data_IF_054186647968
#
_entry.id   IF_054186647968
#
_cell.length_a   1.000
_cell.length_b   1.000
_cell.length_c   1.000
_cell.angle_alpha   90.00
_cell.angle_beta   90.00
_cell.angle_gamma   90.00
#
_symmetry.space_group_name_H-M   'P 1'
#
loop_
_entity.id
_entity.type
_entity.pdbx_description
1 polymer ?
#
# COMPACT_ATOMS: atom_id res chain seq x y z
N UNK A 1 -8.90 -24.09 -33.64
CA UNK A 1 -7.54 -24.89 -32.56
C UNK A 1 -7.43 -24.36 -31.69
N UNK A 2 -6.82 -24.98 -30.33
CA UNK A 2 -6.47 -24.71 -29.07
C UNK A 2 -5.45 -23.65 -28.83
N UNK A 3 -4.74 -23.56 -29.77
CA UNK A 3 -3.73 -22.39 -29.82
C UNK A 3 -4.38 -21.14 -29.75
N UNK A 4 -5.09 -20.50 -30.56
CA UNK A 4 -6.34 -19.86 -31.34
C UNK A 4 -6.58 -18.80 -30.00
N UNK A 5 -7.47 -20.56 -29.31
CA UNK A 5 -8.60 -19.76 -27.91
C UNK A 5 -7.58 -19.56 -27.00
N UNK A 6 -5.91 -20.36 -26.96
CA UNK A 6 -4.94 -19.47 -26.02
C UNK A 6 -4.85 -18.37 -26.16
N UNK A 7 -4.39 -18.09 -27.51
CA UNK A 7 -4.02 -16.62 -27.65
C UNK A 7 -5.19 -15.59 -27.57
N UNK A 8 -6.60 -15.98 -27.83
CA UNK A 8 -7.13 -14.97 -27.64
C UNK A 8 -7.70 -15.00 -25.97
N UNK A 9 -6.94 -15.59 -25.07
CA UNK A 9 -7.43 -15.81 -23.63
C UNK A 9 -6.31 -14.67 -23.11
N UNK A 10 -5.75 -14.67 -23.71
CA UNK A 10 -4.23 -14.30 -23.47
C UNK A 10 -4.63 -12.33 -23.47
N UNK A 11 -4.92 -12.29 -25.12
CA UNK A 11 -5.15 -10.85 -25.39
C UNK A 11 -6.20 -10.19 -24.25
N UNK A 12 -7.39 -10.94 -24.02
CA UNK A 12 -8.22 -10.66 -22.83
C UNK A 12 -7.72 -10.39 -21.89
N UNK A 13 -7.38 -11.52 -21.43
CA UNK A 13 -6.68 -11.46 -19.95
C UNK A 13 -6.01 -9.40 -20.02
N UNK A 14 -4.92 -9.29 -20.85
CA UNK A 14 -3.79 -7.91 -21.00
C UNK A 14 -5.28 -7.05 -20.90
N UNK A 15 -6.08 -6.99 -21.83
CA UNK A 15 -7.43 -5.80 -22.07
C UNK A 15 -7.56 -5.36 -20.76
N UNK A 16 -8.12 -6.75 -19.42
CA UNK A 16 -8.73 -6.91 -18.55
C UNK A 16 -7.76 -5.92 -17.34
N UNK A 17 -6.31 -6.20 -17.28
CA UNK A 17 -5.22 -6.12 -16.88
C UNK A 17 -5.23 -4.04 -16.76
N UNK A 18 -5.14 -4.12 -17.93
CA UNK A 18 -4.80 -2.74 -18.75
C UNK A 18 -5.99 -1.61 -17.65
N UNK A 19 -7.45 -2.40 -18.03
CA UNK A 19 -8.42 -1.51 -17.64
C UNK A 19 -8.65 -1.53 -16.36
N UNK A 20 -8.07 -2.62 -15.49
CA UNK A 20 -7.92 -2.50 -13.88
C UNK A 20 -6.83 -1.13 -13.48
N UNK A 21 -5.63 -0.89 -13.86
CA UNK A 21 -4.80 -0.35 -13.86
C UNK A 21 -5.31 0.91 -14.61
N UNK A 22 -5.87 1.51 -15.43
CA UNK A 22 -6.22 2.33 -15.57
C UNK A 22 -7.30 2.81 -14.02
N UNK A 23 -8.38 2.06 -14.00
CA UNK A 23 -8.88 2.31 -12.81
C UNK A 23 -8.20 2.89 -11.55
N UNK A 24 -7.38 2.13 -11.51
CA UNK A 24 -6.03 2.41 -10.47
C UNK A 24 -5.80 3.43 -10.37
N UNK A 25 -5.12 3.97 -11.17
CA UNK A 25 -4.63 5.30 -11.57
C UNK A 25 -5.30 6.52 -11.23
N UNK A 26 -6.38 6.00 -11.88
CA UNK A 26 -7.42 7.41 -11.50
C UNK A 26 -8.00 7.81 -9.89
N UNK A 27 -8.64 6.33 -9.36
CA UNK A 27 -8.17 6.58 -7.90
C UNK A 27 -6.76 6.70 -7.36
N UNK A 28 -6.05 6.17 -7.53
CA UNK A 28 -4.59 6.99 -6.99
C UNK A 28 -4.96 8.50 -6.96
N UNK A 29 -4.82 8.88 -8.25
CA UNK A 29 -5.11 10.69 -8.61
C UNK A 29 -5.58 11.26 -7.73
N UNK A 30 -7.11 10.67 -7.24
CA UNK A 30 -7.72 10.97 -6.28
C UNK A 30 -7.46 11.39 -4.99
N UNK A 31 -6.94 10.16 -4.71
CA UNK A 31 -5.83 9.79 -3.17
C UNK A 31 -5.44 11.17 -2.81
N UNK A 32 -4.32 11.14 -3.96
CA UNK A 32 -2.96 11.99 -3.48
C UNK A 32 -3.72 13.48 -3.38
N UNK A 33 -4.79 13.97 -4.77
CA UNK A 33 -5.57 15.10 -4.23
C UNK A 33 -5.84 15.08 -2.51
N UNK A 34 -6.57 13.83 -2.03
CA UNK A 34 -7.00 14.24 -0.83
C UNK A 34 -5.96 14.37 -0.33
N UNK A 35 -5.05 13.46 0.17
CA UNK A 35 -3.87 13.26 0.81
C UNK A 35 -2.81 14.86 1.10
N UNK A 36 -3.00 15.76 -0.38
CA UNK A 36 -2.60 16.96 -0.06
C UNK A 36 -3.38 18.09 0.24
N UNK A 37 -4.75 17.86 0.12
CA UNK A 37 -5.79 18.69 0.98
C UNK A 37 -6.06 18.10 2.42
N UNK A 38 -6.10 17.30 2.98
CA UNK A 38 -5.92 16.93 4.38
C UNK A 38 -4.34 17.52 5.13
N UNK A 39 -3.16 17.51 4.39
CA UNK A 39 -1.93 18.48 4.98
C UNK A 39 -2.13 19.67 4.83
N UNK A 40 -3.15 20.60 3.96
CA UNK A 40 -2.76 21.76 4.27
C UNK A 40 -3.55 22.39 5.28
N UNK A 41 -4.59 21.17 5.79
CA UNK A 41 -5.39 21.80 7.09
C UNK A 41 -4.78 21.21 8.39
N UNK A 42 -3.77 19.84 8.27
CA UNK A 42 -3.01 19.63 9.18
C UNK A 42 -2.03 20.83 9.75
N UNK A 43 -2.10 21.36 11.14
CA UNK A 43 -1.03 22.34 12.05
C UNK A 43 -0.19 20.97 12.74
N UNK A 44 1.32 21.40 12.73
CA UNK A 44 2.07 20.73 13.79
C UNK A 44 2.83 19.74 12.62
N UNK A 45 4.31 19.50 12.64
CA UNK A 45 5.21 18.68 11.64
C UNK A 45 5.89 18.66 12.88
N UNK A 46 6.40 17.25 12.92
CA UNK A 46 7.48 16.10 13.49
C UNK A 46 8.43 16.61 12.77
N UNK A 47 9.76 17.18 13.44
CA UNK A 47 11.15 17.47 12.60
C UNK A 47 12.13 16.67 13.13
N UNK A 48 13.01 15.91 12.72
CA UNK A 48 13.97 15.12 13.27
C UNK A 48 14.22 13.62 12.20
N UNK A 49 14.86 13.09 12.76
CA UNK A 49 15.39 11.55 12.09
C UNK A 49 14.27 10.85 11.84
N UNK A 50 13.89 10.03 10.75
CA UNK A 50 12.94 9.22 10.81
C UNK A 50 13.53 7.69 10.47
N UNK A 51 14.67 7.48 11.04
CA UNK A 51 15.19 5.88 11.32
C UNK A 51 14.30 5.89 12.84
N UNK A 52 13.71 4.46 12.61
CA UNK A 52 12.74 4.24 13.89
C UNK A 52 11.54 5.19 13.82
N UNK A 53 10.90 6.05 13.29
CA UNK A 53 9.81 6.65 13.46
C UNK A 53 8.59 5.84 13.16
N UNK A 54 8.64 5.06 12.30
CA UNK A 54 7.47 3.93 12.13
C UNK A 54 7.76 2.65 12.88
N UNK A 55 6.70 2.34 13.95
CA UNK A 55 6.69 0.58 13.95
C UNK A 55 6.79 0.03 13.31
N UNK A 56 6.87 -1.42 13.10
CA UNK A 56 7.38 -2.08 11.73
C UNK A 56 5.27 -2.96 11.90
N UNK A 57 4.88 -2.62 10.64
CA UNK A 57 4.26 -3.28 10.28
C UNK A 57 2.78 -4.10 10.46
N UNK A 58 4.03 -4.95 10.21
CA UNK A 58 4.08 -6.49 10.01
C UNK A 58 4.90 -7.53 11.21
N UNK A 59 4.62 -8.71 11.54
CA UNK A 59 5.56 -9.64 11.97
C UNK A 59 5.73 -10.31 10.64
N UNK A 60 7.69 -10.93 11.07
CA UNK A 60 7.89 -11.38 9.62
C UNK A 60 9.02 -10.81 9.16
N UNK A 61 10.19 -11.54 8.02
CA UNK A 61 10.75 -10.85 6.99
C UNK A 61 10.73 -9.54 6.58
N UNK A 62 11.65 -9.23 5.73
CA UNK A 62 11.36 -8.18 4.58
C UNK A 62 11.15 -9.57 3.35
N UNK A 63 10.44 -9.73 2.48
CA UNK A 63 10.84 -10.36 1.11
C UNK A 63 10.88 -9.94 0.08
N UNK A 64 10.31 -8.66 0.00
CA UNK A 64 11.13 -7.90 -1.61
C UNK A 64 10.91 -6.23 -1.01
N UNK A 65 12.45 -5.47 -1.51
CA UNK A 65 12.45 -4.56 -1.21
C UNK A 65 11.78 -3.18 -1.76
N UNK A 66 11.70 -2.03 -1.64
CA UNK A 66 11.03 -0.83 -2.51
C UNK A 66 12.44 -0.69 -3.68
N UNK A 67 12.17 -0.36 -4.85
CA UNK A 67 12.80 -0.32 -5.81
C UNK A 67 12.48 -0.96 -7.47
N UNK A 68 13.36 -0.39 -8.30
CA UNK A 68 13.33 -1.50 -9.33
C UNK A 68 13.43 -2.32 -9.93
N UNK A 69 11.70 -3.50 -10.26
CA UNK A 69 12.39 -4.88 -10.08
C UNK A 69 11.76 -5.30 -11.74
N UNK A 70 11.92 -6.77 -11.98
CA UNK A 70 10.97 -7.54 -12.66
C UNK A 70 10.04 -7.89 -12.17
N UNK A 71 8.84 -7.75 -12.67
CA UNK A 71 7.15 -7.96 -12.04
C UNK A 71 7.08 -9.38 -11.60
N UNK A 72 6.77 -10.19 -10.80
CA UNK A 72 7.38 -11.63 -10.57
C UNK A 72 5.91 -11.87 -11.85
N UNK A 73 4.72 -11.25 -11.98
CA UNK A 73 3.63 -11.97 -12.66
C UNK A 73 3.92 -11.73 -14.17
N UNK A 74 4.13 -10.37 -14.56
CA UNK A 74 4.26 -9.82 -15.53
C UNK A 74 5.49 -9.63 -16.30
N UNK A 75 7.03 -9.72 -15.92
CA UNK A 75 7.55 -9.97 -16.78
C UNK A 75 7.94 -8.53 -17.03
N UNK A 76 7.35 -7.86 -16.77
CA UNK A 76 7.77 -5.68 -17.25
C UNK A 76 8.80 -5.68 -15.82
N UNK A 77 9.58 -5.12 -16.34
CA UNK A 77 10.44 -3.88 -15.79
C UNK A 77 9.74 -2.93 -14.94
N UNK A 78 9.83 -2.40 -13.54
CA UNK A 78 8.95 -1.48 -13.06
C UNK A 78 9.65 -1.23 -11.63
N UNK A 79 8.57 -0.10 -10.54
CA UNK A 79 9.32 0.17 -9.49
C UNK A 79 8.28 -0.67 -8.84
N UNK A 80 8.54 -1.47 -8.12
CA UNK A 80 8.44 -1.64 -6.56
C UNK A 80 8.01 -0.49 -5.30
N UNK A 81 6.85 -0.19 -5.36
CA UNK A 81 6.40 1.23 -5.13
C UNK A 81 6.01 1.06 -3.75
N UNK A 82 7.23 -0.27 -2.77
CA UNK A 82 6.77 -0.75 -1.25
C UNK A 82 7.59 -1.60 -1.35
N UNK A 83 7.51 -2.32 0.36
CA UNK A 83 8.24 -3.24 0.79
C UNK A 83 7.17 -4.44 1.42
N UNK A 84 7.85 -5.66 0.70
CA UNK A 84 7.23 -6.86 0.99
C UNK A 84 7.27 -6.98 2.17
N UNK A 85 6.54 -7.85 3.55
CA UNK A 85 6.90 -8.49 4.86
C UNK A 85 6.16 -9.85 4.27
N UNK A 86 6.95 -10.85 4.28
CA UNK A 86 6.31 -12.31 4.54
C UNK A 86 5.91 -12.55 5.88
N UNK A 87 4.49 -12.51 5.79
CA UNK A 87 3.57 -13.05 6.87
C UNK A 87 2.44 -13.95 6.94
N UNK A 88 2.25 -15.28 7.70
CA UNK A 88 0.85 -16.05 7.72
C UNK A 88 0.04 -14.82 6.99
N UNK A 89 -1.25 -15.43 6.71
CA UNK A 89 -2.48 -15.28 6.42
C UNK A 89 -3.13 -14.61 7.22
N UNK A 90 -4.18 -13.79 7.86
CA UNK A 90 -4.64 -13.29 8.68
C UNK A 90 -3.96 -13.37 10.27
N UNK A 91 -2.59 -13.00 9.89
CA UNK A 91 -1.70 -12.30 11.46
C UNK A 91 -1.80 -10.43 11.19
N UNK A 92 -2.19 -10.23 12.59
CA UNK A 92 -2.21 -8.78 12.90
C UNK A 92 -0.95 -7.83 11.84
N UNK A 93 -1.54 -6.95 11.30
CA UNK A 93 -1.15 -5.39 10.57
C UNK A 93 -1.16 -4.32 11.76
N UNK A 94 -0.05 -3.70 12.00
CA UNK A 94 -0.12 -2.82 13.21
C UNK A 94 -0.01 -1.33 12.38
N UNK A 95 -0.36 -0.30 13.00
CA UNK A 95 -0.41 0.78 12.41
C UNK A 95 1.19 1.46 12.34
N UNK A 96 2.01 1.96 11.95
CA UNK A 96 3.15 2.00 11.73
C UNK A 96 3.19 3.58 12.59
N UNK A 97 2.25 4.26 12.66
CA UNK A 97 2.44 5.37 13.35
C UNK A 97 0.87 5.80 13.97
N UNK A 98 0.86 6.45 15.12
CA UNK A 98 -0.60 7.49 15.28
C UNK A 98 -0.71 8.55 13.92
N UNK A 99 -2.34 7.88 13.84
CA UNK A 99 -3.10 9.05 12.95
C UNK A 99 -4.25 8.54 12.46
N UNK A 100 -4.91 8.93 11.51
CA UNK A 100 -6.07 8.75 11.18
C UNK A 100 -5.88 7.79 9.62
N UNK A 101 -7.03 7.02 9.66
CA UNK A 101 -7.53 6.24 8.29
C UNK A 101 -8.62 7.15 7.53
N UNK A 102 -7.99 7.60 6.47
CA UNK A 102 -8.29 8.42 5.64
C UNK A 102 -9.23 7.99 4.28
N UNK A 103 -8.75 6.42 4.01
CA UNK A 103 -9.50 5.60 3.02
C UNK A 103 -9.35 4.02 3.35
N UNK A 104 -10.46 3.63 2.98
CA UNK A 104 -9.79 1.93 2.73
C UNK A 104 -10.76 1.40 1.51
N UNK A 105 -10.62 0.49 0.86
CA UNK A 105 -11.08 0.27 -0.51
C UNK A 105 -10.51 -1.05 -1.39
N UNK A 106 -11.47 -1.92 -1.72
CA UNK A 106 -10.93 -2.92 -2.56
C UNK A 106 -10.55 -2.35 -3.75
N UNK A 107 -9.58 -3.09 -4.66
CA UNK A 107 -9.31 -2.93 -5.92
C UNK A 107 -8.48 -4.28 -6.21
N UNK A 108 -8.80 -4.64 -7.53
CA UNK A 108 -8.36 -6.25 -8.48
C UNK A 108 -6.93 -6.26 -8.59
N UNK A 109 -6.05 -5.22 -7.95
CA UNK A 109 -4.76 -4.75 -8.15
C UNK A 109 -4.05 -5.06 -6.63
N UNK A 110 -4.64 -4.28 -5.72
CA UNK A 110 -3.66 -4.11 -4.50
C UNK A 110 -5.11 -4.86 -3.42
N UNK A 111 -5.87 -5.23 -3.89
CA UNK A 111 -6.97 -6.16 -2.83
C UNK A 111 -7.40 -5.05 -1.99
N UNK A 112 -7.92 -5.82 -0.68
CA UNK A 112 -8.29 -4.56 0.67
C UNK A 112 -6.53 -3.67 0.93
N UNK A 113 -7.13 -2.50 0.29
CA UNK A 113 -6.45 -1.41 0.91
C UNK A 113 -6.73 -0.30 1.97
N UNK A 114 -5.93 -0.16 2.84
CA UNK A 114 -6.02 0.96 3.91
C UNK A 114 -5.05 2.21 3.69
N UNK A 115 -5.44 3.21 4.33
CA UNK A 115 -4.49 4.87 3.59
C UNK A 115 -4.67 4.91 5.36
N UNK A 116 -3.53 4.85 5.85
CA UNK A 116 -3.51 5.85 6.63
C UNK A 116 -2.53 7.29 7.18
N UNK A 117 -3.24 8.35 7.49
CA UNK A 117 -2.52 9.62 7.81
C UNK A 117 -1.83 9.96 8.98
N UNK A 118 -0.68 10.10 8.81
CA UNK A 118 0.17 10.36 9.85
C UNK A 118 0.48 11.72 10.52
N UNK A 119 0.38 12.40 9.56
CA UNK A 119 0.21 14.61 9.56
C UNK A 119 1.97 14.57 8.96
N UNK A 120 2.54 15.66 9.35
CA UNK A 120 3.93 15.74 8.52
C UNK A 120 5.20 15.50 9.14
N UNK A 121 6.00 15.37 8.37
CA UNK A 121 7.34 14.73 8.84
C UNK A 121 8.46 15.50 7.57
N UNK A 122 9.00 16.57 8.94
CA UNK A 122 10.20 17.35 8.08
C UNK A 122 9.61 17.93 6.69
N UNK A 123 8.26 18.63 7.22
CA UNK A 123 7.13 19.57 6.43
C UNK A 123 6.79 18.92 5.07
N UNK A 124 6.77 17.09 4.88
CA UNK A 124 5.73 16.89 4.05
C UNK A 124 5.17 15.58 4.51
N UNK A 125 3.66 15.89 3.85
CA UNK A 125 2.90 14.45 4.53
C UNK A 125 3.34 13.49 4.63
N UNK A 126 3.04 12.11 5.28
CA UNK A 126 3.31 11.19 5.45
C UNK A 126 1.63 10.25 5.56
N UNK A 127 1.90 9.14 4.57
CA UNK A 127 0.75 8.50 4.50
C UNK A 127 1.25 6.58 4.40
N UNK A 128 0.62 5.86 5.33
CA UNK A 128 1.11 4.73 5.04
C UNK A 128 -0.06 3.96 4.57
N UNK A 129 0.29 2.67 3.64
CA UNK A 129 -0.32 2.42 2.80
C UNK A 129 -0.91 0.81 3.12
N UNK A 130 -1.41 0.28 3.43
CA UNK A 130 -1.55 -1.32 3.52
C UNK A 130 -2.19 -2.27 2.34
N UNK A 131 -1.81 -3.03 2.24
CA UNK A 131 -2.19 -3.57 0.68
C UNK A 131 -2.59 -4.82 1.06
N UNK A 132 -3.42 -5.52 -0.27
CA UNK A 132 -3.40 -7.22 -0.06
C UNK A 132 -3.98 -7.51 1.16
N UNK A 133 -4.84 -6.65 1.59
CA UNK A 133 -5.17 -7.21 3.23
C UNK A 133 -6.80 -8.37 3.11
N UNK A 134 -6.74 -9.40 4.45
CA UNK A 134 -7.68 -10.21 4.39
C UNK A 134 -8.77 -9.29 4.74
N UNK A 135 -8.73 -8.52 5.82
CA UNK A 135 -9.78 -7.68 6.20
C UNK A 135 -9.48 -6.93 7.29
N UNK A 136 -9.84 -5.66 7.46
CA UNK A 136 -9.64 -4.64 7.88
C UNK A 136 -10.13 -4.35 9.60
N UNK A 137 -9.40 -4.33 10.86
CA UNK A 137 -9.66 -4.04 11.57
C UNK A 137 -10.04 -2.65 12.27
N UNK A 138 -9.79 -1.66 11.60
CA UNK A 138 -10.77 0.01 12.10
C UNK A 138 -10.96 0.72 10.35
N UNK A 139 -11.75 1.40 10.33
CA UNK A 139 -12.83 1.94 9.15
C UNK A 139 -12.27 3.42 8.76
N UNK A 140 -12.16 3.87 7.49
CA UNK A 140 -12.15 5.26 7.25
C UNK A 140 -12.52 6.34 8.70
N UNK A 141 -12.11 7.46 8.98
CA UNK A 141 -12.25 8.39 10.26
C UNK A 141 -11.99 7.78 11.31
N UNK A 142 -11.03 6.41 11.59
CA UNK A 142 -10.96 6.00 12.76
C UNK A 142 -9.34 7.04 13.20
N UNK A 143 -9.20 7.05 14.45
CA UNK A 143 -7.90 7.23 15.22
C UNK A 143 -7.50 6.11 15.68
N UNK A 144 -6.01 6.13 15.34
CA UNK A 144 -5.40 4.75 15.69
C UNK A 144 -3.93 5.28 16.81
N UNK A 145 -3.70 4.59 17.30
CA UNK A 145 -2.41 4.81 17.92
C UNK A 145 -1.15 4.13 17.55
N UNK A 146 -0.03 4.42 17.55
CA UNK A 146 0.94 3.51 16.77
C UNK A 146 1.11 2.26 17.83
N UNK A 147 1.19 1.11 17.25
CA UNK A 147 1.33 -0.38 17.20
C UNK A 147 -0.02 -1.02 17.56
N UNK A 148 -1.02 0.12 17.48
CA UNK A 148 -2.62 -0.73 16.85
C UNK A 148 -2.51 -1.31 16.05
N UNK A 149 -3.67 -2.50 16.01
CA UNK A 149 -4.15 -3.31 15.07
C UNK A 149 -5.05 -2.91 13.99
N UNK A 150 -4.62 -2.62 12.88
CA UNK A 150 -5.29 -2.26 11.81
C UNK A 150 -6.16 -2.87 10.74
N UNK A 151 -5.79 -4.14 10.56
CA UNK A 151 -6.28 -5.21 9.85
C UNK A 151 -5.46 -6.19 9.82
N UNK A 152 -5.43 -7.32 8.65
CA UNK A 152 -5.38 -8.34 8.85
C UNK A 152 -4.44 -9.10 7.22
N UNK A 153 -3.23 -9.34 7.65
CA UNK A 153 -2.58 -10.18 6.29
C UNK A 153 -3.54 -10.88 5.76
N UNK A 154 -3.13 -10.98 4.61
CA UNK A 154 -4.19 -11.89 3.37
C UNK A 154 -3.86 -11.60 1.93
N UNK A 155 -4.01 -12.20 0.56
CA UNK A 155 -3.69 -12.45 -0.17
C UNK A 155 -4.90 -11.39 -1.90
N UNK A 156 -5.42 -10.80 -1.01
CA UNK A 156 -6.43 -10.01 -1.58
C UNK A 156 -5.70 -9.55 -3.35
N UNK A 157 -6.23 -9.22 -4.05
CA UNK A 157 -5.81 -8.89 -5.34
C UNK A 157 -4.52 -9.47 -6.23
N UNK A 158 -4.13 -8.58 -6.57
CA UNK A 158 -3.08 -9.41 -7.59
C UNK A 158 -1.48 -9.59 -6.70
N UNK A 159 -1.94 -10.78 -5.87
CA UNK A 159 -0.74 -10.92 -5.16
C UNK A 159 -0.41 -12.52 -5.14
N UNK A 160 0.64 -13.50 -5.36
CA UNK A 160 1.25 -14.50 -5.36
C UNK A 160 0.96 -15.51 -4.39
N UNK A 161 1.02 -14.65 -2.93
CA UNK A 161 0.79 -15.64 -1.42
C UNK A 161 0.70 -14.48 -0.56
N UNK A 162 0.49 -15.23 0.66
CA UNK A 162 0.16 -13.82 1.94
C UNK A 162 1.28 -13.59 2.31
N UNK A 163 1.33 -11.81 1.87
CA UNK A 163 2.16 -10.74 2.50
C UNK A 163 1.71 -9.46 2.58
N UNK A 164 2.24 -8.52 2.94
CA UNK A 164 2.01 -7.57 3.14
C UNK A 164 2.91 -6.56 2.63
N UNK A 165 2.56 -6.13 1.08
CA UNK A 165 2.85 -4.93 0.50
C UNK A 165 2.27 -3.32 1.50
N UNK A 166 3.51 -3.09 2.03
CA UNK A 166 3.61 -1.78 2.71
C UNK A 166 4.04 -0.46 1.56
N UNK A 167 3.30 0.18 1.75
CA UNK A 167 4.21 1.49 0.84
C UNK A 167 3.89 2.89 2.03
N UNK A 168 5.15 3.58 1.77
CA UNK A 168 5.00 5.15 2.63
C UNK A 168 4.95 6.51 1.13
N UNK A 169 3.84 6.95 1.62
CA UNK A 169 3.63 7.95 0.65
C UNK A 169 4.17 8.98 1.12
N UNK A 170 5.24 9.79 0.34
CA UNK A 170 5.70 11.03 1.48
C UNK A 170 4.63 12.47 0.20
N UNK A 171 4.25 13.03 0.24
CA UNK A 171 3.29 14.07 -0.56
C UNK A 171 2.59 13.48 -1.70
N UNK A 172 1.96 12.51 -1.32
CA UNK A 172 1.34 11.53 -1.87
C UNK A 172 2.26 10.80 -2.78
N UNK A 173 3.61 10.38 -2.84
CA UNK A 173 4.01 9.60 -3.89
C UNK A 173 5.15 8.60 -2.79
N UNK A 174 5.38 7.60 -3.65
CA UNK A 174 6.08 6.06 -3.07
C UNK A 174 7.72 6.77 -2.65
N UNK A 175 7.66 6.13 -1.34
CA UNK A 175 9.68 6.35 -1.05
C UNK A 175 10.02 4.97 -0.59
N UNK A 176 10.79 5.03 0.03
CA UNK A 176 11.24 3.53 0.52
C UNK A 176 10.90 3.53 2.20
N UNK A 177 9.97 2.61 2.18
CA UNK A 177 9.48 2.32 3.60
C UNK A 177 10.79 2.63 4.70
N UNK A 178 12.04 1.98 4.42
CA UNK A 178 13.01 1.13 4.92
C UNK A 178 13.79 2.63 5.48
N UNK A 179 13.95 3.45 5.26
CA UNK A 179 14.11 4.93 5.63
C UNK A 179 13.48 5.77 6.73
N UNK A 180 12.43 5.02 7.03
CA UNK A 180 11.44 5.91 8.16
C UNK A 180 11.04 4.07 9.24
N UNK A 181 12.01 3.22 9.13
CA UNK A 181 11.79 2.32 10.34
C UNK A 181 13.38 2.26 11.04
#
# INVERSE_FOLDING_TARGET
>A
SSTENARAAVVRARARDRAALKRLEKREARIKSQILALSRRQGGSYNGDTGGLLHRPADGPVTSPFGYRTHPIYGYYGLHNGTDFGAGCGSSLWAGESGTVINTYYDEVYGNRLYLAIGKVNGASITLVYNHLSSYAVGQGAHVKRGQVVGYVGSTGWSTGCHLHFTVLRNGEPVDPMGYM
#
